data_IF_557335381546
#
_entry.id   IF_557335381546
#
_cell.length_a   1.000
_cell.length_b   1.000
_cell.length_c   1.000
_cell.angle_alpha   90.00
_cell.angle_beta   90.00
_cell.angle_gamma   90.00
#
_symmetry.space_group_name_H-M   'P 1'
#
loop_
_entity.id
_entity.type
_entity.pdbx_description
1 polymer ?
#
# COMPACT_ATOMS: atom_id res chain seq x y z
N UNK A 1 8.35 -1.77 5.79
CA UNK A 1 7.81 -2.22 4.55
C UNK A 1 6.93 -1.86 3.62
N UNK A 2 7.35 -1.51 1.88
CA UNK A 2 6.35 -0.69 1.04
C UNK A 2 5.78 -1.95 0.02
N UNK A 3 4.66 -1.96 -0.53
CA UNK A 3 4.24 -2.42 -2.00
C UNK A 3 3.96 -1.39 -2.84
N UNK A 4 4.54 -1.29 -4.16
CA UNK A 4 3.98 -0.77 -4.98
C UNK A 4 2.91 -1.38 -5.77
N UNK A 5 1.90 -0.36 -6.04
CA UNK A 5 0.40 -0.85 -6.81
C UNK A 5 0.08 0.16 -7.87
N UNK A 6 -0.76 -0.46 -8.33
CA UNK A 6 -1.91 0.49 -9.48
C UNK A 6 -2.75 0.39 -8.54
N UNK A 7 -3.37 1.62 -8.28
CA UNK A 7 -4.39 2.50 -7.51
C UNK A 7 -5.88 1.54 -7.66
N UNK A 8 -6.26 1.02 -8.80
CA UNK A 8 -7.36 0.38 -9.77
C UNK A 8 -7.18 -0.70 -8.43
N UNK A 9 -6.51 -1.26 -7.93
CA UNK A 9 -6.72 -2.53 -7.10
C UNK A 9 -6.56 -2.13 -5.33
N UNK A 10 -6.54 -0.98 -4.96
CA UNK A 10 -7.26 -0.26 -3.88
C UNK A 10 -8.43 0.25 -3.67
N UNK A 11 -9.24 0.03 -5.00
CA UNK A 11 -10.63 0.38 -4.42
C UNK A 11 -11.45 -0.58 -5.03
N UNK A 12 -12.77 -0.63 -4.87
CA UNK A 12 -13.39 -1.71 -5.53
C UNK A 12 -14.86 -0.93 -6.54
N UNK A 13 -14.69 0.27 -7.27
CA UNK A 13 -14.86 1.01 -8.33
C UNK A 13 -14.77 0.05 -9.49
N UNK A 14 -15.84 -0.07 -10.40
CA UNK A 14 -15.92 -0.91 -11.53
C UNK A 14 -15.23 -2.38 -11.25
N UNK A 15 -15.71 -3.49 -10.69
CA UNK A 15 -15.84 -4.76 -10.23
C UNK A 15 -16.27 -5.79 -11.34
N UNK A 16 -15.33 -6.00 -12.60
CA UNK A 16 -15.46 -7.06 -13.50
C UNK A 16 -14.82 -8.43 -12.57
N UNK A 17 -14.91 -9.36 -13.26
CA UNK A 17 -14.70 -10.39 -12.80
C UNK A 17 -13.31 -10.82 -12.34
N UNK A 18 -12.01 -9.96 -13.53
CA UNK A 18 -10.74 -10.23 -13.88
C UNK A 18 -10.31 -9.36 -12.11
N UNK A 19 -10.83 -7.73 -12.03
CA UNK A 19 -10.59 -7.08 -10.95
C UNK A 19 -10.52 -7.86 -9.65
N UNK A 20 -11.81 -8.42 -9.56
CA UNK A 20 -12.39 -9.02 -7.95
C UNK A 20 -11.10 -10.36 -8.27
N UNK A 21 -10.75 -11.22 -8.96
CA UNK A 21 -9.83 -12.04 -9.19
C UNK A 21 -8.23 -11.41 -8.53
N UNK A 22 -7.99 -10.13 -8.84
CA UNK A 22 -7.00 -9.22 -8.34
C UNK A 22 -6.95 -8.97 -7.16
N UNK A 23 -8.55 -8.75 -6.45
CA UNK A 23 -7.85 -8.05 -5.66
C UNK A 23 -8.23 -8.90 -4.39
N UNK A 24 -8.86 -9.88 -4.51
CA UNK A 24 -8.58 -11.20 -3.97
C UNK A 24 -7.50 -11.92 -3.94
N UNK A 25 -6.37 -12.14 -4.67
CA UNK A 25 -5.09 -12.38 -5.02
C UNK A 25 -4.39 -11.45 -3.98
N UNK A 26 -4.95 -10.16 -4.15
CA UNK A 26 -3.79 -9.51 -3.25
C UNK A 26 -4.10 -9.22 -1.56
N UNK A 27 -5.82 -9.59 -1.04
CA UNK A 27 -6.05 -9.94 0.12
C UNK A 27 -4.95 -10.76 0.46
N UNK A 28 -4.60 -12.19 0.16
CA UNK A 28 -4.48 -12.67 0.35
C UNK A 28 -2.44 -12.18 0.27
N UNK A 29 -2.07 -11.94 -0.12
CA UNK A 29 -0.48 -11.76 -0.54
C UNK A 29 -0.59 -10.58 0.73
N UNK A 30 -1.53 -9.91 1.13
CA UNK A 30 -1.83 -8.72 2.19
C UNK A 30 -1.53 -9.38 3.67
N UNK A 31 -2.37 -10.14 3.70
CA UNK A 31 -2.66 -11.19 4.96
C UNK A 31 -1.67 -12.27 4.97
N UNK A 32 -0.93 -12.82 3.68
CA UNK A 32 0.93 -13.30 3.89
C UNK A 32 1.57 -12.46 4.57
N UNK A 33 2.10 -11.18 3.86
CA UNK A 33 2.55 -10.30 4.58
C UNK A 33 2.67 -9.74 5.94
N UNK A 34 1.64 -9.59 5.93
CA UNK A 34 1.12 -9.42 7.57
C UNK A 34 1.63 -10.52 8.97
N UNK A 35 1.44 -11.31 8.66
CA UNK A 35 1.93 -12.50 9.06
C UNK A 35 3.55 -13.26 9.16
N UNK A 36 3.97 -12.81 8.42
CA UNK A 36 5.13 -13.07 7.99
C UNK A 36 5.99 -12.14 8.49
N UNK A 37 5.90 -10.37 8.54
CA UNK A 37 6.52 -9.28 8.81
C UNK A 37 6.16 -9.36 10.41
N UNK A 38 5.10 -9.68 11.03
CA UNK A 38 4.45 -9.40 12.13
C UNK A 38 3.74 -7.41 12.11
N UNK A 39 3.03 -7.22 10.81
CA UNK A 39 3.00 -5.91 10.84
C UNK A 39 1.86 -5.62 11.32
N UNK A 40 1.65 -4.36 12.38
CA UNK A 40 0.65 -4.02 12.98
C UNK A 40 -0.01 -2.84 12.24
N UNK A 41 0.29 -2.21 11.30
CA UNK A 41 0.26 -1.45 10.78
C UNK A 41 -0.06 -1.25 9.47
N UNK A 42 -1.27 -1.09 8.60
CA UNK A 42 -1.19 -1.08 7.15
C UNK A 42 -1.43 0.46 6.36
N UNK A 43 -0.68 0.91 6.03
CA UNK A 43 -1.17 2.27 5.73
C UNK A 43 -0.90 2.60 3.92
N UNK A 44 -1.64 3.81 3.43
CA UNK A 44 -1.56 3.55 2.05
C UNK A 44 -1.71 5.07 1.68
N UNK A 45 -1.18 5.13 0.22
CA UNK A 45 -1.65 6.30 -0.34
C UNK A 45 -2.61 6.54 -0.94
N UNK A 46 -3.67 5.88 -0.24
CA UNK A 46 -4.87 6.58 -0.23
C UNK A 46 -5.96 7.54 0.65
N UNK A 47 -7.23 8.56 0.42
CA UNK A 47 -8.10 9.08 0.84
C UNK A 47 -9.22 8.16 1.07
N UNK A 48 -10.35 8.59 1.97
CA UNK A 48 -11.48 8.71 1.98
C UNK A 48 -12.32 9.35 0.49
N UNK A 49 -11.90 10.94 0.40
CA UNK A 49 -12.26 11.29 -0.38
C UNK A 49 -11.71 11.08 -1.63
N UNK A 50 -11.18 9.57 -1.90
CA UNK A 50 -10.32 9.37 -3.04
C UNK A 50 -11.59 8.27 -3.27
N UNK A 51 -11.92 7.97 -2.23
CA UNK A 51 -13.42 6.07 -2.26
C UNK A 51 -14.34 6.94 -2.51
N UNK A 52 -14.70 7.97 -1.83
CA UNK A 52 -16.09 8.62 -2.06
C UNK A 52 -15.97 8.99 -3.76
N UNK A 53 -14.84 9.78 -4.58
CA UNK A 53 -15.06 9.78 -5.77
C UNK A 53 -15.15 8.74 -6.68
N UNK A 54 -15.06 7.46 -6.41
CA UNK A 54 -15.00 6.28 -7.31
C UNK A 54 -16.28 5.89 -6.91
N UNK A 55 -17.17 6.30 -6.10
CA UNK A 55 -18.68 5.98 -5.86
C UNK A 55 -18.34 4.24 -5.18
N UNK A 56 -17.32 4.33 -4.57
CA UNK A 56 -17.17 3.36 -3.57
C UNK A 56 -16.25 3.33 -1.98
N UNK A 57 -17.57 2.61 -1.07
CA UNK A 57 -16.62 2.53 0.42
C UNK A 57 -16.00 2.11 0.86
N UNK A 58 -15.31 0.79 -0.42
CA UNK A 58 -14.92 -0.49 -0.15
C UNK A 58 -13.52 -0.18 -0.94
N UNK A 59 -12.79 -0.57 0.14
CA UNK A 59 -11.14 -0.23 0.20
C UNK A 59 -10.17 -1.81 0.37
N UNK A 60 -9.39 -1.97 -0.35
CA UNK A 60 -8.81 -3.71 -0.13
C UNK A 60 -7.63 -3.55 1.17
N UNK A 61 -6.88 -2.53 0.98
CA UNK A 61 -6.24 -2.68 2.47
C UNK A 61 -6.79 -2.18 3.92
N UNK A 62 -8.12 -1.78 3.81
CA UNK A 62 -8.69 -1.58 5.07
C UNK A 62 -9.52 -2.95 5.35
N UNK A 63 -10.11 -3.81 4.22
CA UNK A 63 -10.80 -4.76 4.15
C UNK A 63 -9.67 -6.01 4.68
N UNK A 64 -8.63 -6.06 4.46
CA UNK A 64 -7.38 -6.13 4.81
C UNK A 64 -6.75 -6.48 6.36
N UNK A 65 -6.83 -5.07 6.65
CA UNK A 65 -6.42 -4.53 8.57
C UNK A 65 -7.71 -4.57 9.00
N UNK A 66 -9.15 -4.91 8.94
CA UNK A 66 -10.07 -5.45 9.69
C UNK A 66 -9.98 -6.48 9.44
N UNK A 67 -10.32 -7.72 8.64
CA UNK A 67 -9.65 -9.02 8.83
C UNK A 67 -8.53 -9.52 9.80
N UNK A 68 -7.49 -8.77 9.55
CA UNK A 68 -6.66 -9.23 10.67
C UNK A 68 -6.68 -8.92 11.90
N UNK A 69 -7.87 -8.01 11.94
CA UNK A 69 -8.09 -6.91 13.65
C UNK A 69 -6.30 -6.31 14.01
N UNK A 70 -6.02 -5.78 12.59
CA UNK A 70 -4.63 -4.82 12.85
C UNK A 70 -5.50 -3.03 12.89
N UNK A 71 -4.43 -2.05 12.66
CA UNK A 71 -4.26 -0.49 12.70
C UNK A 71 -4.71 -0.52 11.13
N UNK A 72 -5.37 0.20 10.29
CA UNK A 72 -5.39 0.42 9.12
C UNK A 72 -5.42 2.13 9.01
N UNK A 73 -4.85 2.79 8.31
CA UNK A 73 -4.43 4.37 8.00
C UNK A 73 -4.41 4.82 6.81
N UNK A 74 -5.33 5.81 6.35
CA UNK A 74 -5.13 6.50 5.21
C UNK A 74 -4.19 7.60 5.00
N UNK A 75 -3.45 7.42 4.52
CA UNK A 75 -1.82 8.76 4.33
C UNK A 75 -2.11 10.10 3.43
N UNK A 76 -2.60 9.83 2.65
CA UNK A 76 -2.97 11.08 1.71
C UNK A 76 -3.56 11.93 2.08
N UNK A 77 -3.44 13.24 2.01
CA UNK A 77 -3.98 14.02 2.30
C UNK A 77 -4.84 14.59 1.62
N UNK A 78 -6.75 15.10 2.43
CA UNK A 78 -7.00 15.60 1.26
C UNK A 78 -7.10 16.72 0.33
N UNK A 79 -7.69 17.00 -0.32
CA UNK A 79 -7.44 18.61 -1.05
C UNK A 79 -7.68 19.52 -0.29
N UNK A 80 -8.35 19.42 0.60
CA UNK A 80 -8.43 20.22 1.37
C UNK A 80 -7.31 20.64 2.62
N UNK A 81 -6.97 19.33 2.87
CA UNK A 81 -5.49 19.69 3.69
C UNK A 81 -4.52 19.78 3.03
N UNK A 82 -4.01 19.13 1.93
CA UNK A 82 -2.81 20.09 1.23
C UNK A 82 -3.29 21.68 0.65
N UNK A 83 -4.61 21.93 0.57
CA UNK A 83 -4.59 23.70 0.69
C UNK A 83 -4.47 23.98 1.87
N UNK A 84 -4.35 23.06 3.17
CA UNK A 84 -4.02 23.97 4.71
C UNK A 84 -3.03 23.85 5.02
N UNK A 85 -2.60 23.10 4.30
CA UNK A 85 -0.84 22.78 4.76
C UNK A 85 0.01 22.94 3.16
N UNK A 86 -0.16 23.79 2.14
CA UNK A 86 0.29 24.09 1.20
C UNK A 86 1.12 23.17 0.64
N UNK A 87 0.63 22.02 0.32
CA UNK A 87 1.16 21.11 -0.01
C UNK A 87 1.22 21.23 -1.79
N UNK A 88 2.13 21.24 -2.34
CA UNK A 88 1.50 21.68 -4.21
C UNK A 88 2.17 20.26 -4.78
N UNK A 89 3.34 19.62 -4.36
CA UNK A 89 4.45 18.48 -4.75
C UNK A 89 3.99 17.22 -4.54
N UNK A 90 4.26 16.33 -5.36
CA UNK A 90 4.59 14.94 -4.65
C UNK A 90 5.55 14.23 -3.80
N UNK A 91 6.12 15.53 -3.63
CA UNK A 91 7.79 15.16 -2.39
C UNK A 91 7.25 15.72 -0.87
N UNK A 92 5.83 16.54 -1.12
CA UNK A 92 5.42 17.18 0.68
C UNK A 92 4.06 16.44 0.66
N UNK A 93 3.98 15.72 -0.89
CA UNK A 93 2.81 14.85 -0.04
C UNK A 93 3.10 12.83 0.42
N UNK A 94 4.56 13.10 0.04
CA UNK A 94 5.64 11.60 0.64
C UNK A 94 5.65 12.11 1.88
N UNK A 95 6.24 13.46 1.99
CA UNK A 95 6.74 13.77 3.72
C UNK A 95 5.49 13.81 4.51
N UNK A 96 4.72 14.22 4.36
CA UNK A 96 2.94 14.17 5.02
C UNK A 96 2.64 13.07 5.30
N UNK A 97 2.85 11.77 4.10
CA UNK A 97 2.64 10.55 4.53
C UNK A 97 3.70 9.73 5.66
N UNK A 98 4.91 9.99 5.82
CA UNK A 98 5.95 9.89 6.62
C UNK A 98 5.45 10.35 7.96
N UNK A 99 5.27 11.69 8.07
CA UNK A 99 4.52 11.77 9.33
C UNK A 99 3.65 11.64 9.77
N UNK A 100 2.54 10.87 9.05
CA UNK A 100 1.30 10.22 9.65
C UNK A 100 1.44 8.70 9.93
N UNK A 101 2.68 8.24 9.72
CA UNK A 101 3.10 6.99 10.55
C UNK A 101 3.99 7.31 11.19
N UNK A 102 4.67 8.35 11.63
CA UNK A 102 5.67 8.95 12.37
C UNK A 102 5.37 8.51 13.55
N UNK A 103 4.49 8.65 14.37
CA UNK A 103 4.02 8.17 15.49
C UNK A 103 4.28 6.68 15.92
N UNK A 104 4.27 5.68 14.96
CA UNK A 104 4.58 4.32 15.32
C UNK A 104 5.50 4.14 15.07
N UNK A 105 7.20 4.65 15.69
CA UNK A 105 8.41 4.22 15.43
C UNK A 105 9.03 3.05 15.67
N UNK A 106 8.41 2.04 16.45
CA UNK A 106 8.31 0.75 17.38
C UNK A 106 7.78 -0.33 16.26
N UNK A 107 6.94 0.44 15.29
CA UNK A 107 5.80 -0.60 15.12
C UNK A 107 6.41 -1.11 13.23
N UNK A 108 6.12 -2.48 13.02
CA UNK A 108 6.54 -2.73 11.92
C UNK A 108 5.40 -2.08 10.67
N UNK A 109 5.29 -1.57 9.66
CA UNK A 109 4.34 -0.83 9.02
C UNK A 109 4.66 -1.55 7.62
N UNK A 110 3.16 -1.68 6.87
CA UNK A 110 3.12 -2.13 5.73
C UNK A 110 2.63 -0.84 5.09
N UNK A 111 3.60 -0.02 3.99
CA UNK A 111 2.89 0.89 3.05
C UNK A 111 2.68 1.16 2.24
N UNK A 112 1.23 0.71 1.46
CA UNK A 112 0.72 0.77 0.10
C UNK A 112 0.75 2.06 -0.64
N UNK A 113 1.61 1.84 -1.53
CA UNK A 113 1.51 3.25 -3.20
C UNK A 113 1.82 2.92 -3.83
N UNK A 114 1.09 4.49 -4.75
CA UNK A 114 1.30 3.80 -6.31
C UNK A 114 2.63 3.38 -6.84
N UNK A 115 2.59 2.55 -7.54
CA UNK A 115 4.32 1.95 -8.66
C UNK A 115 4.99 3.73 -8.38
N UNK A 116 4.79 4.56 -9.26
CA UNK A 116 5.27 5.12 -9.18
C UNK A 116 5.96 6.21 -8.27
N UNK A 117 5.60 5.90 -7.16
CA UNK A 117 6.03 6.60 -5.84
C UNK A 117 6.96 5.67 -4.98
N UNK A 118 6.85 4.90 -5.76
CA UNK A 118 7.67 3.72 -4.51
C UNK A 118 9.08 4.14 -4.60
N UNK A 119 9.99 4.49 -5.51
CA UNK A 119 11.19 4.77 -5.44
C UNK A 119 11.70 6.21 -5.02
N UNK A 120 10.51 7.52 -4.94
CA UNK A 120 11.08 8.64 -4.64
C UNK A 120 10.21 7.92 -2.77
N UNK A 121 9.55 7.84 -2.45
CA UNK A 121 9.29 7.22 -1.21
C UNK A 121 10.49 6.82 -0.27
N UNK A 122 10.96 5.57 -1.18
CA UNK A 122 12.13 5.02 -0.62
C UNK A 122 13.10 6.04 -0.28
N UNK A 123 13.24 6.71 -1.44
CA UNK A 123 14.48 7.31 -1.03
C UNK A 123 14.15 8.52 0.16
N UNK A 124 13.12 9.31 0.42
CA UNK A 124 12.96 9.89 1.46
C UNK A 124 12.62 9.09 2.91
N UNK A 125 12.62 7.40 2.72
CA UNK A 125 12.77 6.46 3.87
C UNK A 125 13.89 6.39 4.36
N UNK A 126 15.02 5.90 3.72
CA UNK A 126 16.58 6.22 3.68
C UNK A 126 16.97 7.37 3.95
N UNK A 127 16.51 8.83 3.72
CA UNK A 127 17.08 10.15 3.65
C UNK A 127 16.91 10.32 5.31
N UNK A 128 15.68 9.83 5.78
CA UNK A 128 15.33 9.98 7.23
C UNK A 128 15.76 8.63 8.55
N UNK A 129 16.63 7.71 7.97
CA UNK A 129 17.14 6.60 8.39
C UNK A 129 16.02 5.43 8.83
N UNK A 130 15.35 5.44 8.09
CA UNK A 130 14.17 4.71 7.86
C UNK A 130 14.45 3.12 7.36
N UNK A 131 14.31 1.83 7.92
CA UNK A 131 14.59 1.06 7.30
C UNK A 131 13.20 0.43 6.57
N UNK A 132 13.87 -0.08 5.25
CA UNK A 132 12.53 -0.13 4.26
C UNK A 132 12.71 -1.98 3.99
N UNK A 133 11.99 -2.02 3.16
CA UNK A 133 11.80 -3.35 2.75
C UNK A 133 10.45 -3.63 1.56
N UNK A 134 11.25 -3.66 0.12
CA UNK A 134 10.23 -3.80 -0.78
C UNK A 134 9.45 -5.05 -0.58
N UNK A 135 8.48 -5.51 -0.98
CA UNK A 135 8.05 -6.53 -0.50
C UNK A 135 7.45 -7.05 -2.35
N UNK A 136 7.06 -5.80 -2.92
CA UNK A 136 6.30 -6.14 -4.57
C UNK A 136 6.28 -4.55 -4.69
N UNK A 137 6.67 -4.08 -6.22
CA UNK A 137 6.64 -3.25 -7.10
C UNK A 137 5.86 -2.38 -8.01
N UNK A 138 4.59 -3.69 -8.07
CA UNK A 138 3.93 -3.01 -9.15
C UNK A 138 3.05 -4.32 -9.69
N UNK A 139 2.05 -4.23 -8.05
CA UNK A 139 0.77 -5.01 -7.69
C UNK A 139 -0.11 -4.21 -8.63
N UNK A 140 -1.02 -4.75 -9.70
CA UNK A 140 -2.20 -4.53 -10.38
C UNK A 140 -2.87 -5.15 -12.10
N UNK A 141 -3.43 -4.06 -12.80
CA UNK A 141 -3.55 -4.56 -13.90
C UNK A 141 -1.94 -4.70 -15.02
N UNK A 142 -0.86 -3.63 -14.89
CA UNK A 142 0.34 -4.46 -15.35
C UNK A 142 0.60 -5.39 -15.27
N UNK A 143 -0.01 -5.89 -14.17
CA UNK A 143 0.51 -7.71 -13.68
C UNK A 143 -0.42 -8.53 -14.73
N UNK A 144 -1.27 -8.11 -15.40
CA UNK A 144 -2.45 -9.03 -15.82
C UNK A 144 -2.17 -8.73 -17.65
N UNK A 145 -1.34 -7.57 -17.52
CA UNK A 145 -1.21 -7.29 -19.37
C UNK A 145 -0.63 -8.17 -20.31
N UNK A 146 -0.35 -9.35 -19.71
CA UNK A 146 0.41 -10.51 -21.22
C UNK A 146 -0.30 -12.14 -20.65
N UNK A 147 -1.65 -12.07 -20.50
CA UNK A 147 -2.64 -12.59 -21.08
C UNK A 147 -1.99 -14.50 -20.34
N UNK A 148 -1.36 -14.14 -18.99
CA UNK A 148 -1.01 -15.31 -18.17
C UNK A 148 -0.97 -14.78 -16.90
N UNK A 149 -1.84 -15.17 -16.15
CA UNK A 149 -1.30 -14.86 -14.36
C UNK A 149 -0.89 -15.26 -13.99
N UNK A 150 0.77 -14.51 -14.22
CA UNK A 150 1.83 -15.10 -13.56
C UNK A 150 1.62 -14.85 -12.39
N UNK A 151 1.03 -15.54 -11.17
CA UNK A 151 1.17 -16.37 -9.95
C UNK A 151 3.01 -15.80 -9.75
N UNK A 152 3.42 -14.93 -9.20
CA UNK A 152 4.92 -15.02 -8.81
C UNK A 152 4.65 -15.60 -6.91
N UNK A 153 4.83 -16.62 -7.14
CA UNK A 153 5.00 -17.14 -5.39
C UNK A 153 6.55 -16.35 -5.37
N UNK A 154 6.21 -15.13 -4.26
CA UNK A 154 7.33 -14.71 -3.73
C UNK A 154 8.29 -15.87 -3.32
N UNK A 155 9.43 -16.18 -4.43
CA UNK A 155 10.19 -17.42 -3.89
C UNK A 155 11.06 -17.20 -2.28
N UNK A 156 10.25 -18.54 -1.51
CA UNK A 156 10.75 -18.62 -0.22
C UNK A 156 12.39 -19.08 -0.27
N UNK A 157 13.07 -18.53 -0.33
CA UNK A 157 14.20 -18.50 0.05
C UNK A 157 14.79 -17.18 1.06
N UNK A 158 15.28 -17.71 1.67
CA UNK A 158 17.49 -17.63 2.27
C UNK A 158 16.77 -18.38 4.31
N UNK A 159 18.20 -18.76 4.12
CA UNK A 159 18.41 -20.08 5.44
C UNK A 159 17.51 -20.57 6.47
N UNK A 160 17.37 -21.30 7.06
CA UNK A 160 17.69 -21.60 8.37
C UNK A 160 19.01 -21.49 8.82
N UNK A 161 19.34 -20.47 9.58
CA UNK A 161 20.52 -20.37 10.61
C UNK A 161 20.51 -21.47 11.69
N UNK A 162 21.73 -22.29 11.66
CA UNK A 162 21.62 -23.50 12.15
C UNK A 162 21.45 -23.29 14.08
#
# INVERSE_FOLDING_TARGET
FVIGVDHIIQHGAYLDDQKKVAIEAFLRHLNKAVRKYNISLIAEEFSEVALSKSNTDYCTCREAANKLNIEHRFCDPTPKERKALSIETNDEREMEWLRRVGDVKTRHILFICGSSHLESFLSLLRKHSIESVVLSDKWGFDYLGKGQVQYFEVPCDIPHEA
#
